data_IF_754370157353
#
_entry.id   IF_754370157353
#
_cell.length_a   1.000
_cell.length_b   1.000
_cell.length_c   1.000
_cell.angle_alpha   90.00
_cell.angle_beta   90.00
_cell.angle_gamma   90.00
#
_symmetry.space_group_name_H-M   'P 1'
#
loop_
_entity.id
_entity.type
_entity.pdbx_description
1 polymer ?
#
# COMPACT_ATOMS: atom_id res chain seq x y z
N UNK A 1 44.03 6.73 -3.77
CA UNK A 1 43.41 6.66 -2.49
C UNK A 1 42.00 7.06 -1.70
N UNK A 2 41.12 7.63 -2.65
CA UNK A 2 39.81 7.64 -2.98
C UNK A 2 38.66 6.67 -2.87
N UNK A 3 39.03 5.29 -2.97
CA UNK A 3 37.76 4.32 -3.59
C UNK A 3 37.59 3.56 -2.03
N UNK A 4 38.35 3.82 -0.97
CA UNK A 4 37.71 3.12 0.43
C UNK A 4 36.54 3.65 1.33
N UNK A 5 36.17 5.04 1.29
CA UNK A 5 35.64 5.95 1.88
C UNK A 5 34.03 5.41 1.50
N UNK A 6 33.61 4.99 -0.03
CA UNK A 6 32.65 4.65 -0.61
C UNK A 6 31.72 3.31 -0.28
N UNK A 7 32.67 2.39 0.53
CA UNK A 7 32.46 1.71 0.80
C UNK A 7 32.06 1.09 2.37
N UNK A 8 32.75 2.18 3.15
CA UNK A 8 32.04 2.46 4.61
C UNK A 8 30.32 2.91 4.74
N UNK A 9 29.88 3.83 3.61
CA UNK A 9 29.16 4.77 3.59
C UNK A 9 27.76 3.39 3.50
N UNK A 10 27.78 3.17 2.46
CA UNK A 10 26.95 1.70 2.14
C UNK A 10 26.75 0.88 3.99
N UNK A 11 27.72 0.21 3.92
CA UNK A 11 27.82 0.02 5.34
C UNK A 11 27.54 0.24 6.74
N UNK A 12 27.66 1.18 7.38
CA UNK A 12 26.97 2.20 7.98
C UNK A 12 25.14 2.61 7.95
N UNK A 13 24.84 2.71 6.35
CA UNK A 13 23.65 3.13 6.15
C UNK A 13 23.00 1.69 6.55
N UNK A 14 22.54 0.94 6.33
CA UNK A 14 21.95 -0.53 6.09
C UNK A 14 22.20 -1.12 8.17
N UNK A 15 23.22 -0.82 8.86
CA UNK A 15 23.26 -0.74 10.03
C UNK A 15 22.31 0.46 11.04
N UNK A 16 22.57 1.36 10.61
CA UNK A 16 21.94 2.55 11.06
C UNK A 16 20.63 2.85 10.83
N UNK A 17 19.96 2.34 9.34
CA UNK A 17 18.80 2.21 9.44
C UNK A 17 17.47 1.15 9.97
N UNK A 18 18.58 -0.20 10.53
CA UNK A 18 17.72 -0.88 11.27
C UNK A 18 17.71 -0.68 13.00
N UNK A 19 18.84 0.24 13.37
CA UNK A 19 18.38 0.56 14.98
C UNK A 19 17.44 1.98 14.71
N UNK A 20 17.05 2.64 13.71
CA UNK A 20 15.76 3.45 13.55
C UNK A 20 14.70 2.93 13.65
N UNK A 21 14.48 1.71 13.05
CA UNK A 21 13.19 1.08 12.72
C UNK A 21 12.68 0.43 13.88
N UNK A 22 13.95 -0.50 15.14
CA UNK A 22 13.67 -0.92 16.00
C UNK A 22 13.22 0.02 17.49
N UNK A 23 13.56 1.54 16.85
CA UNK A 23 13.31 2.70 18.10
C UNK A 23 11.66 2.89 18.29
N UNK A 24 11.04 2.79 16.68
CA UNK A 24 10.09 3.58 16.06
C UNK A 24 8.68 3.00 16.87
N UNK A 25 8.59 1.67 16.90
CA UNK A 25 7.12 1.44 17.82
C UNK A 25 7.09 1.51 19.09
N UNK A 26 8.93 1.85 20.18
CA UNK A 26 8.79 1.94 21.23
C UNK A 26 8.14 2.85 21.73
N UNK A 27 8.59 4.15 21.30
CA UNK A 27 7.90 5.70 21.53
C UNK A 27 6.00 5.59 21.72
N UNK A 28 5.36 4.37 21.00
CA UNK A 28 3.85 4.73 20.91
C UNK A 28 3.46 3.58 21.13
N UNK A 29 4.38 2.76 22.25
CA UNK A 29 3.87 1.70 23.01
C UNK A 29 2.65 0.85 22.27
N UNK A 30 3.14 0.62 21.29
CA UNK A 30 2.39 -0.70 20.05
C UNK A 30 3.54 -1.30 19.70
N UNK A 31 2.63 -2.40 19.12
CA UNK A 31 3.65 -3.29 17.86
C UNK A 31 3.18 -3.34 16.49
N UNK A 32 4.38 -3.82 15.76
CA UNK A 32 3.93 -3.33 14.52
C UNK A 32 5.26 -3.96 13.47
N UNK A 33 5.81 -3.95 12.40
CA UNK A 33 6.14 -4.54 11.39
C UNK A 33 6.74 -3.33 10.39
N UNK A 34 7.54 -2.36 10.19
CA UNK A 34 8.18 -1.49 9.02
C UNK A 34 9.01 -2.14 8.38
N UNK A 35 8.70 -2.60 7.05
CA UNK A 35 10.29 -3.06 6.12
C UNK A 35 9.88 -2.36 4.73
N UNK A 36 11.47 -2.35 4.64
CA UNK A 36 11.89 -1.15 3.55
C UNK A 36 12.61 -2.31 2.36
N UNK A 37 12.07 -2.10 1.17
CA UNK A 37 12.81 -2.97 0.07
C UNK A 37 13.66 -1.94 -0.86
N UNK A 38 14.75 -1.89 -1.09
CA UNK A 38 15.26 -0.72 -2.26
C UNK A 38 16.01 -1.72 -3.28
N UNK A 39 14.72 -2.29 -3.70
CA UNK A 39 15.20 -3.28 -4.93
C UNK A 39 16.10 -4.73 -5.24
N UNK A 40 17.19 -4.73 -3.88
CA UNK A 40 18.06 -5.76 -3.77
C UNK A 40 18.13 -6.43 -2.17
N UNK A 41 18.05 -5.48 -1.29
CA UNK A 41 18.05 -5.39 -0.19
C UNK A 41 16.78 -5.36 1.08
N UNK A 42 16.38 -6.10 2.20
CA UNK A 42 15.21 -5.56 3.27
C UNK A 42 15.99 -4.64 4.80
N UNK A 43 15.44 -3.81 4.48
CA UNK A 43 15.55 -4.10 6.06
C UNK A 43 14.47 -3.82 7.35
N UNK A 44 14.17 -4.36 8.20
CA UNK A 44 13.04 -4.34 9.29
C UNK A 44 13.74 -3.89 10.25
N UNK A 45 12.26 -3.40 11.06
CA UNK A 45 12.13 -3.70 12.92
C UNK A 45 12.07 -5.46 13.22
N UNK A 46 11.10 -5.85 12.39
CA UNK A 46 10.80 -7.32 13.15
C UNK A 46 10.60 -8.31 11.57
N UNK A 47 12.01 -8.65 10.96
CA UNK A 47 11.63 -9.94 9.70
C UNK A 47 10.82 -11.12 10.00
N UNK A 48 10.34 -11.08 11.34
CA UNK A 48 9.62 -12.45 11.26
C UNK A 48 8.13 -12.20 11.17
N UNK A 49 8.34 -11.02 11.68
CA UNK A 49 6.26 -10.17 11.84
C UNK A 49 6.10 -9.77 9.95
N UNK A 50 7.39 -9.27 9.62
CA UNK A 50 7.45 -9.06 8.07
C UNK A 50 6.25 -9.93 6.99
N UNK A 51 7.04 -11.40 7.29
CA UNK A 51 6.52 -12.04 6.69
C UNK A 51 5.12 -13.07 7.38
N UNK A 52 4.27 -12.63 8.27
CA UNK A 52 3.29 -12.78 8.84
C UNK A 52 1.96 -12.07 8.16
N UNK A 53 1.26 -12.81 7.37
CA UNK A 53 0.24 -12.60 6.25
C UNK A 53 -1.24 -12.06 7.47
N UNK A 54 -1.54 -10.92 6.96
CA UNK A 54 -2.74 -10.09 6.87
C UNK A 54 -3.85 -9.91 6.38
N UNK A 55 -5.16 -9.40 6.42
CA UNK A 55 -6.06 -8.75 5.68
C UNK A 55 -5.48 -7.67 4.80
N UNK A 56 -5.14 -7.06 4.17
CA UNK A 56 -4.84 -5.97 3.27
C UNK A 56 -5.48 -4.87 3.59
N UNK A 57 -6.83 -5.14 4.21
CA UNK A 57 -7.78 -4.25 3.71
C UNK A 57 -7.81 -2.56 2.98
N UNK A 58 -7.85 -1.52 2.90
CA UNK A 58 -7.68 -0.41 1.67
C UNK A 58 -6.40 -0.25 1.17
N UNK A 59 -5.97 -0.84 1.55
CA UNK A 59 -4.43 -1.29 0.63
C UNK A 59 -4.43 -1.98 -0.69
N UNK A 60 -5.49 -2.92 -0.65
CA UNK A 60 -5.57 -3.84 -1.81
C UNK A 60 -6.64 -2.79 -2.65
N UNK A 61 -6.75 -1.89 -2.36
CA UNK A 61 -7.45 -0.57 -4.12
C UNK A 61 -6.57 -0.04 -4.63
N UNK A 62 -5.41 -0.49 -4.54
CA UNK A 62 -4.21 0.04 -5.57
C UNK A 62 -4.58 -0.93 -6.35
N UNK A 63 -4.63 -2.67 -6.41
CA UNK A 63 -4.44 -3.33 -7.42
C UNK A 63 -5.76 -3.62 -7.85
N UNK A 64 -6.93 -3.52 -7.04
CA UNK A 64 -8.52 -3.00 -7.39
C UNK A 64 -8.44 -2.43 -8.68
N UNK A 65 -8.15 -1.55 -8.67
CA UNK A 65 -7.46 -0.03 -9.21
C UNK A 65 -6.96 -0.32 -10.79
N UNK A 66 -6.11 -1.24 -10.59
CA UNK A 66 -5.37 -1.49 -11.68
C UNK A 66 -5.87 -2.67 -12.21
N UNK A 67 -6.13 -3.69 -11.37
CA UNK A 67 -7.25 -4.76 -12.78
C UNK A 67 -8.38 -4.63 -13.69
N UNK A 68 -8.78 -3.04 -12.54
CA UNK A 68 -10.30 -2.58 -13.31
C UNK A 68 -9.55 -1.93 -14.86
N UNK A 69 -8.60 -1.33 -14.61
CA UNK A 69 -7.91 -0.15 -15.80
C UNK A 69 -7.36 -1.08 -16.65
N UNK A 70 -6.41 -1.92 -16.61
CA UNK A 70 -5.99 -3.16 -16.92
C UNK A 70 -7.22 -4.04 -17.65
N UNK A 71 -7.77 -4.41 -17.43
CA UNK A 71 -8.98 -5.11 -18.44
C UNK A 71 -10.10 -4.15 -18.88
N UNK A 72 -9.88 -2.69 -18.72
CA UNK A 72 -11.17 -1.95 -19.49
C UNK A 72 -12.26 -1.90 -18.76
N UNK A 73 -12.43 -2.41 -17.16
CA UNK A 73 -13.63 -1.91 -16.88
C UNK A 73 -14.16 -1.30 -16.75
N UNK A 74 -13.41 -0.25 -16.61
CA UNK A 74 -13.26 1.45 -16.77
C UNK A 74 -12.37 1.73 -17.85
N UNK A 75 -13.13 3.31 -18.23
CA UNK A 75 -12.01 3.81 -19.07
C UNK A 75 -10.60 4.32 -18.81
N UNK A 76 -11.19 5.27 -17.89
CA UNK A 76 -10.11 6.33 -17.37
C UNK A 76 -10.07 6.33 -15.67
N UNK A 77 -9.24 7.02 -15.56
CA UNK A 77 -9.19 7.25 -13.67
C UNK A 77 -10.58 8.45 -13.16
N UNK A 78 -10.54 9.03 -14.18
CA UNK A 78 -11.85 10.46 -13.97
C UNK A 78 -13.72 9.72 -14.03
N UNK A 79 -13.35 8.38 -14.71
CA UNK A 79 -15.31 8.16 -15.38
C UNK A 79 -15.86 7.70 -13.64
N UNK A 80 -16.99 8.05 -13.54
CA UNK A 80 -17.82 7.87 -12.81
C UNK A 80 -18.40 6.49 -13.20
N UNK A 81 -17.88 5.72 -12.32
CA UNK A 81 -18.32 4.49 -11.88
C UNK A 81 -19.36 3.41 -11.04
N UNK A 82 -19.35 4.47 -10.24
CA UNK A 82 -19.80 4.20 -9.09
C UNK A 82 -21.20 5.46 -8.48
N UNK A 83 -22.60 5.04 -8.30
CA UNK A 83 -23.30 6.29 -8.21
C UNK A 83 -23.78 5.70 -6.49
N UNK A 84 -23.89 7.02 -5.80
CA UNK A 84 -24.75 6.69 -4.26
C UNK A 84 -25.81 6.68 -4.58
N UNK A 85 -26.86 5.60 -4.02
CA UNK A 85 -28.29 5.40 -4.29
C UNK A 85 -28.84 5.42 -2.80
N UNK A 86 -28.25 6.49 -1.56
CA UNK A 86 -29.27 7.20 -0.53
C UNK A 86 -28.16 5.77 0.57
N UNK A 87 -27.28 4.31 0.62
CA UNK A 87 -27.24 3.41 1.58
C UNK A 87 -26.28 4.10 2.67
N UNK A 88 -27.21 3.02 3.85
CA UNK A 88 -25.93 3.45 4.42
C UNK A 88 -24.50 2.71 4.66
N UNK A 89 -23.80 4.28 4.98
CA UNK A 89 -22.10 4.26 4.81
C UNK A 89 -21.34 4.76 5.91
N UNK A 90 -20.34 3.84 6.00
CA UNK A 90 -19.74 4.41 7.41
C UNK A 90 -19.24 5.63 7.75
N UNK A 91 -18.84 6.25 6.36
CA UNK A 91 -17.88 7.40 6.31
C UNK A 91 -18.97 8.63 5.94
N UNK A 92 -19.41 9.61 6.17
CA UNK A 92 -20.08 10.96 5.40
C UNK A 92 -19.37 11.11 4.52
N UNK A 93 -18.41 11.53 3.93
CA UNK A 93 -17.43 11.22 2.69
C UNK A 93 -17.93 10.34 1.87
N UNK A 94 -18.89 9.36 1.54
CA UNK A 94 -18.61 8.24 1.01
C UNK A 94 -20.06 8.40 0.05
N UNK A 95 -21.36 9.60 0.96
CA UNK A 95 -22.42 9.84 0.66
C UNK A 95 -22.31 10.29 -0.92
N UNK A 96 -21.67 9.90 -1.99
CA UNK A 96 -21.47 10.47 -3.22
C UNK A 96 -21.02 9.94 -4.28
N UNK A 97 -21.07 10.04 -5.50
CA UNK A 97 -20.63 9.43 -6.82
C UNK A 97 -18.93 9.12 -6.74
N UNK A 98 -18.74 8.52 -7.29
CA UNK A 98 -17.36 8.40 -7.50
C UNK A 98 -16.65 8.31 -8.87
N UNK A 99 -15.35 8.47 -9.28
CA UNK A 99 -14.32 7.57 -10.14
C UNK A 99 -13.58 7.20 -9.33
N UNK A 100 -12.34 6.34 -10.18
CA UNK A 100 -11.58 6.05 -9.43
C UNK A 100 -10.28 6.97 -8.30
N UNK A 101 -10.23 7.85 -8.85
CA UNK A 101 -9.87 9.18 -8.35
C UNK A 101 -10.57 9.56 -7.25
N UNK A 102 -11.40 10.00 -6.94
CA UNK A 102 -12.18 10.06 -5.78
C UNK A 102 -12.59 9.59 -4.67
N UNK A 103 -12.71 8.32 -5.13
CA UNK A 103 -12.58 6.79 -4.61
C UNK A 103 -11.46 6.93 -3.58
N UNK A 104 -10.30 6.42 -4.35
CA UNK A 104 -9.23 6.15 -3.79
C UNK A 104 -8.51 7.55 -2.83
N UNK A 105 -8.94 8.30 -2.98
CA UNK A 105 -8.66 9.24 -2.09
C UNK A 105 -9.31 9.38 -1.00
N UNK A 106 -10.92 9.01 -0.81
CA UNK A 106 -11.57 9.27 -0.16
C UNK A 106 -11.65 7.54 1.03
N UNK A 107 -11.01 6.80 0.46
CA UNK A 107 -10.65 5.18 0.38
C UNK A 107 -12.38 4.58 0.53
N UNK A 108 -12.57 5.30 -0.48
CA UNK A 108 -14.56 4.31 -0.52
C UNK A 108 -14.81 3.28 -0.56
N UNK A 109 -15.23 2.60 0.71
CA UNK A 109 -15.19 1.23 0.43
C UNK A 109 -16.62 0.47 -0.42
N UNK A 110 -17.39 1.44 -0.19
CA UNK A 110 -18.55 1.24 -1.56
C UNK A 110 -18.54 0.74 -3.00
N UNK A 111 -17.63 1.97 -3.30
CA UNK A 111 -17.30 2.25 -4.51
C UNK A 111 -16.60 1.21 -5.32
N UNK A 112 -15.42 0.68 -4.47
CA UNK A 112 -14.58 -0.40 -4.52
C UNK A 112 -15.13 -1.87 -4.02
N UNK A 113 -16.49 -2.01 -3.42
CA UNK A 113 -16.83 -2.79 -3.74
C UNK A 113 -17.73 -3.37 -5.04
N UNK A 114 -18.27 -2.32 -5.45
CA UNK A 114 -18.68 -2.27 -6.99
C UNK A 114 -18.20 -2.32 -8.17
N UNK A 115 -16.69 -1.89 -8.10
CA UNK A 115 -15.70 -1.70 -9.05
C UNK A 115 -15.45 -3.90 -9.03
N UNK A 116 -14.79 -4.24 -7.61
CA UNK A 116 -14.68 -5.77 -7.18
C UNK A 116 -16.13 -6.45 -7.77
N UNK A 117 -16.69 -5.84 -8.03
CA UNK A 117 -18.30 -6.77 -8.88
C UNK A 117 -18.16 -6.60 -10.02
N UNK A 118 -17.77 -5.64 -11.05
CA UNK A 118 -17.67 -5.64 -12.23
C UNK A 118 -16.59 -6.00 -12.92
N UNK A 119 -15.42 -6.00 -12.29
CA UNK A 119 -14.65 -6.71 -12.78
C UNK A 119 -14.66 -8.83 -12.65
N UNK A 120 -15.50 -8.61 -11.99
CA UNK A 120 -16.21 -10.19 -11.40
C UNK A 120 -14.53 -11.16 -11.25
N UNK A 121 -15.23 -12.56 -10.77
CA UNK A 121 -14.54 -13.18 -10.02
C UNK A 121 -13.37 -13.99 -10.89
N UNK A 122 -13.73 -14.34 -11.77
CA UNK A 122 -12.81 -14.90 -12.89
C UNK A 122 -11.57 -13.87 -12.97
N UNK A 123 -11.96 -13.01 -13.56
CA UNK A 123 -10.98 -11.88 -13.93
C UNK A 123 -9.90 -11.47 -12.71
N UNK A 124 -10.71 -11.56 -11.28
CA UNK A 124 -9.90 -11.20 -9.97
C UNK A 124 -9.39 -12.04 -9.74
N UNK A 125 -9.46 -13.25 -10.15
CA UNK A 125 -8.70 -14.86 -9.27
C UNK A 125 -7.71 -14.90 -10.23
N UNK A 126 -7.92 -14.23 -11.57
CA UNK A 126 -6.57 -14.75 -12.13
C UNK A 126 -5.75 -13.86 -12.63
N UNK A 127 -5.91 -12.15 -11.69
CA UNK A 127 -5.29 -11.46 -11.37
C UNK A 127 -4.47 -11.07 -10.12
N UNK A 128 -5.29 -11.51 -9.21
CA UNK A 128 -4.06 -12.29 -7.83
C UNK A 128 -3.15 -13.23 -8.09
N UNK A 129 -3.30 -14.18 -9.26
CA UNK A 129 -2.66 -15.48 -8.80
C UNK A 129 -0.96 -14.81 -10.23
N UNK A 130 -1.53 -13.92 -11.07
CA UNK A 130 -0.59 -13.23 -12.00
C UNK A 130 0.29 -12.28 -10.96
N UNK A 131 -0.11 -11.49 -10.04
CA UNK A 131 0.68 -10.57 -8.77
C UNK A 131 1.33 -11.55 -8.20
N UNK A 132 1.19 -12.80 -7.84
CA UNK A 132 0.80 -13.53 -6.94
C UNK A 132 1.34 -12.57 -5.39
N UNK A 133 -0.40 -12.51 -5.33
CA UNK A 133 -0.24 -11.21 -4.22
C UNK A 133 -0.58 -11.91 -2.89
N UNK A 134 -0.02 -12.24 -2.29
CA UNK A 134 -0.87 -13.02 -0.94
C UNK A 134 -0.84 -14.26 -1.23
N UNK A 135 -1.87 -15.04 -0.66
CA UNK A 135 -2.54 -16.23 -0.50
C UNK A 135 -3.83 -16.17 -1.96
N UNK A 136 -3.68 -15.17 -2.48
CA UNK A 136 -4.66 -15.26 -3.71
C UNK A 136 -5.96 -15.74 -2.98
N UNK A 137 -6.61 -15.37 -2.22
CA UNK A 137 -7.96 -15.99 -1.62
C UNK A 137 -9.12 -15.02 -2.09
N UNK A 138 -10.54 -15.84 -2.47
CA UNK A 138 -11.33 -15.07 -2.51
C UNK A 138 -12.54 -15.68 -1.83
N UNK A 139 -13.30 -15.08 -0.84
CA UNK A 139 -14.41 -15.65 -0.25
C UNK A 139 -15.38 -15.42 -1.37
N UNK A 140 -15.74 -13.97 -1.09
CA UNK A 140 -16.64 -13.37 -1.65
C UNK A 140 -16.16 -11.72 -2.18
N UNK A 141 -16.65 -11.72 -3.99
CA UNK A 141 -15.64 -10.61 -5.12
C UNK A 141 -15.97 -9.16 -3.86
N UNK A 142 -16.94 -9.00 -3.66
CA UNK A 142 -17.29 -7.27 -3.08
C UNK A 142 -16.27 -7.26 -1.72
N UNK A 143 -16.09 -8.57 -0.52
CA UNK A 143 -15.84 -8.63 0.61
C UNK A 143 -14.48 -8.83 1.20
N UNK A 144 -13.57 -9.48 0.74
CA UNK A 144 -12.28 -11.11 0.61
C UNK A 144 -11.49 -10.12 1.11
N UNK A 145 -10.91 -9.16 0.63
CA UNK A 145 -10.03 -7.96 1.16
C UNK A 145 -9.96 -7.65 2.27
N UNK A 146 -11.22 -7.73 2.87
CA UNK A 146 -12.10 -6.86 4.21
C UNK A 146 -12.05 -8.00 5.41
N UNK A 147 -12.95 -9.35 5.03
CA UNK A 147 -13.04 -10.42 5.69
C UNK A 147 -11.90 -11.27 6.47
N UNK A 148 -10.63 -11.18 6.07
CA UNK A 148 -9.66 -11.94 6.20
C UNK A 148 -9.46 -13.35 5.64
N UNK A 149 -10.31 -13.37 4.45
CA UNK A 149 -9.73 -14.31 3.54
C UNK A 149 -8.77 -13.98 2.70
N UNK A 150 -8.45 -12.94 1.91
CA UNK A 150 -7.42 -12.59 0.75
C UNK A 150 -6.21 -12.21 2.24
N UNK A 151 -5.09 -12.42 2.24
CA UNK A 151 -3.84 -12.22 3.47
C UNK A 151 -2.94 -12.35 2.57
N UNK A 152 -1.80 -10.85 3.13
CA UNK A 152 -0.93 -10.30 2.56
C UNK A 152 0.40 -10.49 3.66
N UNK A 153 1.68 -10.34 3.48
CA UNK A 153 2.65 -10.17 4.19
C UNK A 153 2.98 -8.89 4.00
N UNK A 154 3.29 -7.84 4.69
CA UNK A 154 4.60 -6.21 4.91
C UNK A 154 5.46 -6.78 3.54
N UNK A 155 6.42 -8.02 3.98
CA UNK A 155 7.59 -8.20 2.69
C UNK A 155 6.74 -7.80 1.69
N UNK A 156 5.63 -9.13 1.28
CA UNK A 156 4.86 -8.81 -0.17
C UNK A 156 4.35 -7.63 -0.99
N UNK A 157 4.16 -6.83 0.23
CA UNK A 157 3.32 -5.54 0.01
C UNK A 157 4.56 -4.71 -1.15
N UNK A 158 5.52 -4.61 0.17
CA UNK A 158 7.18 -4.26 -0.24
C UNK A 158 7.31 -3.86 -1.36
N UNK A 159 7.41 -5.27 -2.18
CA UNK A 159 7.77 -6.00 -3.28
C UNK A 159 6.51 -5.84 -4.32
N UNK A 160 5.67 -5.83 -4.38
CA UNK A 160 4.27 -5.62 -5.45
C UNK A 160 4.99 -4.04 -5.32
N UNK A 161 4.59 -2.90 -4.81
CA UNK A 161 4.77 -1.89 -4.58
C UNK A 161 5.98 -1.14 -5.52
N UNK A 162 7.41 -1.78 -5.09
CA UNK A 162 8.62 -1.94 -5.69
C UNK A 162 8.50 -2.00 -7.47
N UNK A 163 7.61 -3.21 -7.71
CA UNK A 163 7.72 -3.41 -8.92
C UNK A 163 6.40 -2.14 -9.79
N UNK A 164 5.33 -1.86 -9.03
CA UNK A 164 5.16 -0.93 -9.63
C UNK A 164 5.11 0.46 -9.34
N UNK A 165 6.33 0.49 -9.09
CA UNK A 165 6.48 2.12 -8.58
C UNK A 165 8.06 1.37 -10.37
N UNK A 166 7.99 0.46 -11.05
CA UNK A 166 8.57 0.70 -12.03
C UNK A 166 8.01 0.27 -13.23
N UNK A 167 6.98 -0.13 -13.29
CA UNK A 167 6.26 -0.50 -14.51
C UNK A 167 5.78 -1.85 -14.89
N UNK A 168 6.79 -2.91 -13.63
CA UNK A 168 7.20 -4.44 -13.66
C UNK A 168 6.39 -5.22 -13.28
N UNK A 169 5.27 -5.21 -12.76
CA UNK A 169 4.32 -5.80 -12.67
C UNK A 169 3.26 -6.25 -14.03
N UNK A 170 2.50 -7.25 -13.89
CA UNK A 170 2.57 -8.12 -15.33
C UNK A 170 0.74 -7.58 -16.16
N UNK A 171 0.62 -6.50 -15.60
CA UNK A 171 0.22 -5.35 -16.85
C UNK A 171 0.73 -4.42 -17.20
N UNK A 172 -0.56 -4.05 -17.95
CA UNK A 172 0.00 -2.85 -18.63
C UNK A 172 0.86 -1.78 -18.43
N UNK A 173 1.78 -0.93 -18.72
CA UNK A 173 2.63 0.12 -18.25
C UNK A 173 1.33 1.47 -19.01
N UNK A 174 0.66 1.60 -18.67
CA UNK A 174 -0.63 2.57 -19.47
C UNK A 174 -1.12 2.62 -18.00
N UNK A 175 -1.69 1.05 -17.68
CA UNK A 175 -2.72 0.97 -16.24
C UNK A 175 -1.73 1.07 -14.93
N UNK A 176 -0.44 0.56 -14.95
CA UNK A 176 0.27 1.16 -13.76
C UNK A 176 0.75 2.38 -13.71
N UNK A 177 1.26 3.33 -14.91
CA UNK A 177 1.41 4.74 -14.73
C UNK A 177 0.03 5.88 -14.02
N UNK A 178 -1.11 5.36 -14.79
CA UNK A 178 -2.60 5.68 -14.18
C UNK A 178 -3.29 5.30 -12.43
N UNK A 179 -2.30 4.33 -12.62
CA UNK A 179 -2.35 3.90 -10.67
C UNK A 179 -1.48 4.53 -9.74
N UNK A 180 -0.37 4.98 -10.39
CA UNK A 180 0.57 5.62 -9.63
C UNK A 180 0.24 7.56 -9.57
N UNK A 181 -0.05 7.60 -10.31
CA UNK A 181 -1.05 9.15 -10.01
C UNK A 181 -1.81 9.15 -9.00
N UNK A 182 -2.99 8.33 -8.95
CA UNK A 182 -3.74 8.17 -8.04
C UNK A 182 -3.22 7.63 -6.27
N UNK A 183 -2.07 7.59 -6.17
CA UNK A 183 -1.52 6.84 -5.45
C UNK A 183 -0.25 8.30 -4.58
N UNK A 184 -0.40 9.49 -5.62
CA UNK A 184 0.41 10.21 -4.92
C UNK A 184 0.05 11.05 -3.92
N UNK A 185 0.75 11.56 -2.76
CA UNK A 185 0.77 11.43 -2.04
C UNK A 185 1.16 12.96 -1.21
N UNK A 186 2.60 13.20 -1.60
CA UNK A 186 3.12 14.25 -1.29
C UNK A 186 4.48 14.33 -2.37
N UNK A 187 4.84 15.56 -3.16
CA UNK A 187 5.53 16.16 -4.12
C UNK A 187 6.70 17.36 -3.77
N UNK A 188 8.07 16.99 -3.59
CA UNK A 188 8.50 17.94 -3.48
C UNK A 188 10.04 18.21 -4.62
N UNK A 189 11.01 19.01 -4.54
CA UNK A 189 11.75 19.13 -5.65
C UNK A 189 12.89 18.00 -5.69
N UNK A 190 12.92 16.86 -4.35
CA UNK A 190 13.51 16.07 -3.95
C UNK A 190 13.45 14.80 -4.44
N UNK A 191 11.58 14.73 -4.11
CA UNK A 191 11.43 12.95 -4.00
C UNK A 191 9.53 13.30 -4.48
N UNK A 192 9.22 12.28 -4.85
CA UNK A 192 7.60 11.79 -5.26
C UNK A 192 7.29 10.48 -4.13
N UNK A 193 6.15 11.15 -3.35
CA UNK A 193 6.33 9.85 -2.28
C UNK A 193 4.32 9.42 -2.67
N UNK A 194 4.32 8.55 -2.81
CA UNK A 194 2.95 7.67 -3.24
C UNK A 194 2.72 6.37 -2.42
N UNK A 195 1.15 6.72 -1.90
CA UNK A 195 1.38 5.96 -0.30
C UNK A 195 -0.53 5.73 -0.45
N UNK A 196 -0.53 4.70 0.20
CA UNK A 196 -1.89 3.77 0.21
C UNK A 196 -2.09 3.55 1.86
N UNK A 197 -3.16 4.68 2.55
CA UNK A 197 -3.63 3.53 3.79
C UNK A 197 -4.56 2.31 3.88
N UNK A 198 -4.70 1.64 4.93
CA UNK A 198 -5.53 0.63 5.46
C UNK A 198 -5.83 0.13 6.59
N UNK A 199 -6.83 -0.07 6.84
CA UNK A 199 -7.74 -0.60 8.42
C UNK A 199 -8.10 -1.54 8.32
N UNK A 200 -8.43 -2.86 9.32
CA UNK A 200 -8.85 -3.69 9.39
C UNK A 200 -9.62 -3.64 10.87
N UNK A 201 -10.59 -3.26 11.29
CA UNK A 201 -11.03 -3.26 12.61
C UNK A 201 -11.57 -4.28 13.07
N UNK A 202 -11.53 -5.75 12.45
CA UNK A 202 -11.96 -6.87 13.05
C UNK A 202 -10.64 -7.14 13.73
N UNK A 203 -9.46 -6.92 13.52
CA UNK A 203 -8.08 -7.31 14.28
C UNK A 203 -7.59 -5.79 14.67
N UNK A 204 -8.15 -4.85 14.50
CA UNK A 204 -7.25 -3.35 14.61
C UNK A 204 -6.11 -3.41 13.90
N UNK A 205 -6.21 -3.42 13.59
CA UNK A 205 -4.30 -3.66 12.44
C UNK A 205 -4.72 -2.63 11.19
N UNK A 206 -3.73 -1.50 11.36
CA UNK A 206 -3.66 -0.27 10.75
C UNK A 206 -2.69 -0.72 9.43
N UNK A 207 -2.71 0.12 8.42
CA UNK A 207 -1.48 -0.36 7.35
C UNK A 207 -1.17 0.76 6.62
N UNK A 208 -0.26 1.61 6.66
CA UNK A 208 0.31 2.13 5.24
C UNK A 208 1.19 1.77 4.50
N UNK A 209 1.53 1.25 3.53
CA UNK A 209 1.86 1.01 1.88
C UNK A 209 2.54 2.21 0.94
N UNK A 210 3.87 2.33 0.73
CA UNK A 210 4.13 3.60 0.08
C UNK A 210 5.62 2.67 -1.05
N UNK A 211 5.47 3.93 -1.61
CA UNK A 211 7.21 3.90 -2.48
C UNK A 211 7.39 5.30 -2.62
N UNK A 212 8.40 5.18 -2.42
CA UNK A 212 9.34 6.50 -3.11
C UNK A 212 10.22 6.68 -3.73
N UNK A 213 10.22 7.92 -4.78
CA UNK A 213 10.90 8.20 -6.10
C UNK A 213 11.94 9.52 -5.77
N UNK A 214 12.62 9.04 -5.76
CA UNK A 214 13.75 10.27 -5.69
C UNK A 214 14.34 10.39 -6.96
N UNK A 215 15.30 11.31 -7.50
CA UNK A 215 16.54 11.56 -9.00
C UNK A 215 16.79 10.17 -8.66
N UNK A 216 17.50 9.46 -8.02
CA UNK A 216 18.64 8.39 -8.13
C UNK A 216 18.19 6.74 -7.01
N UNK A 217 17.00 7.09 -6.78
CA UNK A 217 16.62 6.18 -5.90
C UNK A 217 15.23 5.80 -5.36
N UNK A 218 15.12 4.33 -5.46
CA UNK A 218 13.50 4.03 -5.47
C UNK A 218 13.12 3.35 -3.90
N UNK A 219 12.58 3.50 -3.09
CA UNK A 219 12.07 2.64 -1.70
C UNK A 219 11.26 2.56 -1.96
N UNK A 220 10.59 1.53 -1.61
CA UNK A 220 8.91 0.68 -1.27
C UNK A 220 8.97 0.00 0.13
N UNK A 221 7.85 0.97 1.06
CA UNK A 221 8.06 0.57 2.41
C UNK A 221 6.19 -0.16 2.67
N UNK A 222 6.18 -0.99 3.29
CA UNK A 222 5.14 -1.31 3.82
C UNK A 222 5.47 -1.43 5.33
N UNK A 223 4.58 -0.87 6.25
CA UNK A 223 4.36 -0.48 7.43
C UNK A 223 2.87 -1.08 8.44
N UNK A 224 2.54 -2.15 8.96
CA UNK A 224 1.38 -2.57 9.47
C UNK A 224 2.02 -2.76 11.30
N UNK A 225 0.77 -1.94 11.79
CA UNK A 225 0.54 -1.40 13.20
C UNK A 225 -0.81 -2.00 14.20
N UNK A 226 -0.64 -2.07 15.42
CA UNK A 226 -1.49 -2.56 16.31
C UNK A 226 -2.11 -1.57 16.69
N UNK A 227 -3.60 -1.56 16.59
CA UNK A 227 -4.34 0.10 17.08
C UNK A 227 -4.81 -0.65 18.14
N UNK A 228 -4.76 0.19 19.13
CA UNK A 228 -5.32 -0.50 20.49
C UNK A 228 -6.20 0.79 20.69
N UNK A 229 -6.53 1.90 20.03
CA UNK A 229 -7.38 2.97 19.95
C UNK A 229 -7.28 3.96 18.50
N UNK A 230 -8.79 3.75 18.07
CA UNK A 230 -9.05 4.34 16.55
C UNK A 230 -8.61 5.66 16.54
N UNK A 231 -8.59 6.32 17.45
CA UNK A 231 -7.99 7.82 17.63
C UNK A 231 -6.27 8.27 17.27
N UNK A 232 -5.80 6.72 17.47
CA UNK A 232 -4.63 6.83 17.22
C UNK A 232 -3.79 6.12 15.66
N UNK A 233 -4.69 6.01 15.19
CA UNK A 233 -4.94 5.36 13.97
C UNK A 233 -3.93 6.44 12.98
N UNK A 234 -3.73 7.34 13.26
CA UNK A 234 -2.57 8.44 12.48
C UNK A 234 -1.05 8.03 12.88
N UNK A 235 -0.73 6.98 13.82
CA UNK A 235 0.91 6.51 14.01
C UNK A 235 0.97 6.10 12.98
N UNK A 236 0.45 5.10 11.87
CA UNK A 236 0.72 5.24 10.57
C UNK A 236 0.96 5.78 10.01
N UNK A 237 1.19 7.15 9.96
CA UNK A 237 1.28 8.67 8.81
C UNK A 237 2.49 9.20 9.65
N UNK A 238 2.49 8.97 11.30
CA UNK A 238 3.92 9.54 11.63
C UNK A 238 4.95 8.78 11.76
N UNK A 239 4.89 7.49 11.85
CA UNK A 239 6.24 6.74 11.65
C UNK A 239 6.39 6.45 10.37
N UNK A 240 5.81 6.70 9.27
CA UNK A 240 6.19 6.63 7.81
C UNK A 240 7.20 8.13 7.78
N UNK A 241 6.69 9.72 8.46
CA UNK A 241 7.23 10.62 8.11
C UNK A 241 8.26 10.60 9.36
N UNK A 242 8.59 10.42 9.80
CA UNK A 242 9.66 9.86 11.00
C UNK A 242 10.63 9.24 10.19
N UNK A 243 10.55 8.37 9.66
CA UNK A 243 11.67 7.49 8.75
C UNK A 243 12.13 8.16 7.02
N UNK A 244 11.07 8.88 6.52
CA UNK A 244 10.98 9.64 5.62
C UNK A 244 11.89 10.79 5.79
N UNK A 245 12.08 11.38 6.83
CA UNK A 245 12.62 12.61 7.85
C UNK A 245 14.22 11.98 7.72
N UNK A 246 14.33 10.67 8.46
CA UNK A 246 15.66 10.29 8.44
C UNK A 246 16.70 9.92 6.87
N UNK A 247 15.97 9.76 6.37
CA UNK A 247 16.65 9.59 4.76
C UNK A 247 16.88 10.80 4.16
N UNK A 248 16.48 11.91 4.69
CA UNK A 248 17.00 13.10 4.33
C UNK A 248 18.70 13.78 4.97
#
# INVERSE_FOLDING_TARGET
>A
MKKIILFLWILNFAFGQDKILEDFFKDYNTSGTFIVFDGKNYASNDFQRAKQTFSPASTFKIFNALIALDNGVIKDTKEIFYHYKGEKVFLPSWKQDASLSSAIKRSQVPAFKELARKIGLKTMQESLNKLSYGNAKISKIDTFWLDNSLQISAKNQADLLFKLSQNSLPFSNKSQEEVKKLLLFKENKIQKIYAKTGFNDNINLAWIVVFVKTKNKILSFALNVDIKDIKNIKIREKLLEKYIYSLN
#
